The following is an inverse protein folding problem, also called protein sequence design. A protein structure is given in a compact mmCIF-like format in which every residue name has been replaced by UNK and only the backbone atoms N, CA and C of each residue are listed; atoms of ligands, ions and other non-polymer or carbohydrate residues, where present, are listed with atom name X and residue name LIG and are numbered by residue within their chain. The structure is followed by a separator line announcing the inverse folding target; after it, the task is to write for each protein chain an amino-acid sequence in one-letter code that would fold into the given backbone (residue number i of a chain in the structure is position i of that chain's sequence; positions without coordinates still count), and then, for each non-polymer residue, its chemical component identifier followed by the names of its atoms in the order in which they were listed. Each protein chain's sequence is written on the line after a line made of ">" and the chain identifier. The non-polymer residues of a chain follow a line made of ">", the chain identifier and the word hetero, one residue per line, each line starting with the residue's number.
data_IF_719916803899
#
_entry.id   IF_719916803899
#
_cell.length_a   1.000
_cell.length_b   1.000
_cell.length_c   1.000
_cell.angle_alpha   90.00
_cell.angle_beta   90.00
_cell.angle_gamma   90.00
#
_symmetry.space_group_name_H-M   'P 1'
#
loop_
_entity.id
_entity.type
_entity.pdbx_description
1 polymer ?
#
# COMPACT_ATOMS: atom_id res chain seq x y z
N UNK A 1 -2.92 84.50 1.90
CA UNK A 1 -1.89 83.69 1.19
C UNK A 1 -1.69 82.13 2.61
N UNK A 2 -2.86 81.48 2.12
CA UNK A 2 -3.12 79.70 2.93
C UNK A 2 -2.46 79.00 2.10
N UNK A 3 -1.34 78.31 2.94
CA UNK A 3 -0.91 76.90 2.76
C UNK A 3 -1.23 76.05 3.38
N UNK A 4 -2.29 75.71 2.18
CA UNK A 4 -2.42 74.18 2.51
C UNK A 4 -1.92 72.73 2.51
N UNK A 5 -1.02 72.85 3.77
CA UNK A 5 -0.41 71.38 3.30
C UNK A 5 -1.13 69.95 3.68
N UNK A 6 -1.38 69.61 2.52
CA UNK A 6 -2.24 68.41 2.30
C UNK A 6 -1.56 67.37 3.40
N UNK A 7 -2.24 66.81 4.04
CA UNK A 7 -1.82 65.74 5.39
C UNK A 7 -2.50 64.44 3.93
N UNK A 8 -1.66 64.24 3.51
CA UNK A 8 -1.62 62.47 2.41
C UNK A 8 -1.12 61.72 3.76
N UNK A 9 -2.46 61.36 4.38
CA UNK A 9 -2.31 60.10 5.71
C UNK A 9 -2.57 59.19 4.94
N UNK A 10 -1.38 58.56 4.17
CA UNK A 10 -1.19 56.84 3.27
C UNK A 10 -2.03 55.70 4.35
N UNK A 11 -3.00 55.28 3.94
CA UNK A 11 -3.20 54.53 4.49
C UNK A 11 -3.29 53.07 4.20
N UNK A 12 -1.48 52.76 4.76
CA UNK A 12 -1.21 51.86 4.36
C UNK A 12 -1.71 50.29 4.98
N UNK A 13 -2.65 49.63 4.31
CA UNK A 13 -3.50 48.62 4.14
C UNK A 13 -2.39 47.44 4.07
N UNK A 14 -1.73 47.22 5.31
CA UNK A 14 -1.07 45.78 5.17
C UNK A 14 -2.14 44.73 5.31
N UNK A 15 -2.18 44.35 3.53
CA UNK A 15 -2.94 43.06 3.37
C UNK A 15 -1.75 41.97 4.10
N UNK A 16 -2.43 41.72 5.26
CA UNK A 16 -2.07 40.25 6.05
C UNK A 16 -2.63 39.61 4.93
N UNK A 17 -1.75 38.57 4.15
CA UNK A 17 -2.19 37.75 3.16
C UNK A 17 -2.01 36.42 4.03
N UNK A 18 -3.03 36.26 4.91
CA UNK A 18 -2.95 34.54 5.69
C UNK A 18 -2.45 33.80 4.66
N UNK A 19 -1.64 33.14 4.45
CA UNK A 19 -0.67 31.88 4.37
C UNK A 19 -1.83 31.19 4.37
N UNK A 20 -3.01 30.79 3.88
CA UNK A 20 -3.60 29.35 4.90
C UNK A 20 -3.11 28.22 4.20
N UNK A 21 -2.36 27.55 4.86
CA UNK A 21 -1.54 26.30 4.68
C UNK A 21 -3.04 25.59 4.80
N UNK A 22 -3.17 25.18 3.80
CA UNK A 22 -3.91 23.92 3.51
C UNK A 22 -3.85 23.41 4.09
N UNK A 23 -3.61 23.00 5.43
CA UNK A 23 -3.51 21.86 6.27
C UNK A 23 -4.14 21.05 5.31
N UNK A 24 -3.60 19.59 4.59
CA UNK A 24 -4.04 19.06 4.43
C UNK A 24 -4.85 17.80 4.66
N UNK A 25 -5.74 18.24 5.19
CA UNK A 25 -6.78 17.59 6.07
C UNK A 25 -7.44 16.58 5.10
N UNK A 26 -7.11 15.94 4.83
CA UNK A 26 -8.24 14.64 4.30
C UNK A 26 -9.19 14.28 5.10
N UNK A 27 -10.66 15.17 4.19
CA UNK A 27 -12.10 14.66 4.70
C UNK A 27 -12.34 13.07 4.70
N UNK A 28 -11.73 12.16 3.47
CA UNK A 28 -12.14 11.19 3.01
C UNK A 28 -10.98 10.63 2.42
N UNK A 29 -10.70 9.52 2.60
CA UNK A 29 -9.46 8.96 1.92
C UNK A 29 -10.00 7.49 1.27
N UNK A 30 -9.95 7.75 -0.25
CA UNK A 30 -10.13 6.13 -0.73
C UNK A 30 -9.49 5.14 -0.77
N UNK A 31 -9.72 4.08 -0.24
CA UNK A 31 -8.79 3.11 -0.27
C UNK A 31 -9.04 1.81 -0.98
N UNK A 32 -7.97 1.51 -2.06
CA UNK A 32 -8.40 0.36 -3.10
C UNK A 32 -8.32 -1.25 -2.59
N UNK A 33 -8.53 -2.13 -2.06
CA UNK A 33 -8.31 -3.20 -1.78
C UNK A 33 -9.35 -4.73 -2.93
N UNK A 34 -8.02 -5.63 -2.96
CA UNK A 34 -8.94 -6.75 -3.68
C UNK A 34 -10.21 -7.34 -3.05
N UNK A 35 -10.17 -7.76 -1.90
CA UNK A 35 -11.52 -8.59 -0.92
C UNK A 35 -11.41 -9.70 -1.53
N UNK A 36 -10.18 -10.59 -1.76
CA UNK A 36 -9.96 -11.61 -1.97
C UNK A 36 -9.02 -12.42 -0.93
N UNK A 37 -8.59 -11.67 -0.26
CA UNK A 37 -7.11 -12.58 0.28
C UNK A 37 -7.59 -12.42 2.14
N UNK A 38 -8.18 -13.66 2.40
CA UNK A 38 -8.68 -13.60 3.86
C UNK A 38 -7.00 -14.23 4.47
N UNK A 39 -7.13 -13.73 5.80
CA UNK A 39 -7.99 -13.25 6.72
C UNK A 39 -7.56 -11.68 6.21
N UNK A 40 -7.11 -10.75 5.22
CA UNK A 40 -6.14 -9.77 5.15
C UNK A 40 -7.30 -8.65 4.91
N UNK A 41 -7.56 -9.11 3.65
CA UNK A 41 -8.91 -8.29 3.37
C UNK A 41 -9.81 -9.46 2.38
N UNK A 42 -10.88 -9.55 2.31
CA UNK A 42 -12.19 -10.42 1.79
C UNK A 42 -13.51 -10.08 1.90
N UNK A 43 -14.49 -10.69 0.97
CA UNK A 43 -16.00 -10.18 1.16
C UNK A 43 -16.34 -11.51 1.90
N UNK A 44 -17.08 -11.06 2.93
CA UNK A 44 -17.59 -12.50 3.69
C UNK A 44 -19.03 -12.75 2.97
N UNK A 45 -19.57 -13.49 3.52
CA UNK A 45 -21.14 -14.48 3.33
C UNK A 45 -21.69 -13.62 3.07
N UNK A 46 -22.11 -12.29 3.60
CA UNK A 46 -22.98 -11.64 3.55
C UNK A 46 -22.82 -10.24 2.90
N UNK A 47 -21.62 -10.33 1.84
CA UNK A 47 -21.00 -9.36 0.78
C UNK A 47 -20.24 -7.94 1.86
N UNK A 48 -19.51 -8.18 2.66
CA UNK A 48 -19.33 -6.97 3.16
C UNK A 48 -17.63 -7.19 3.33
N UNK A 49 -16.93 -6.40 2.35
CA UNK A 49 -15.09 -6.31 2.54
C UNK A 49 -14.84 -6.05 4.29
N UNK A 50 -14.46 -6.96 4.60
CA UNK A 50 -14.15 -7.09 5.53
C UNK A 50 -12.19 -7.77 6.22
N UNK A 51 -11.55 -8.06 7.03
CA UNK A 51 -10.34 -8.21 7.20
C UNK A 51 -9.27 -7.00 8.10
N UNK A 52 -8.51 -7.67 8.39
CA UNK A 52 -7.01 -7.33 9.34
C UNK A 52 -7.00 -5.93 8.85
N UNK A 53 -6.62 -5.96 7.45
CA UNK A 53 -6.13 -4.68 6.62
C UNK A 53 -7.29 -3.67 6.96
N UNK A 54 -8.36 -3.98 6.65
CA UNK A 54 -9.73 -2.75 6.32
C UNK A 54 -9.77 -2.28 8.05
N UNK A 55 -9.68 -3.43 9.30
CA UNK A 55 -9.30 -2.56 10.17
C UNK A 55 -8.39 -1.46 10.76
N UNK A 56 -6.92 -2.34 10.10
CA UNK A 56 -6.18 -1.14 10.42
C UNK A 56 -6.55 0.24 9.79
N UNK A 57 -6.94 -0.06 8.62
CA UNK A 57 -7.03 1.51 7.79
C UNK A 57 -8.48 2.46 8.57
N UNK A 58 -9.00 1.36 9.00
CA UNK A 58 -10.66 2.66 9.81
C UNK A 58 -9.67 3.05 11.04
N UNK A 59 -9.01 2.30 11.40
CA UNK A 59 -8.06 2.71 13.01
C UNK A 59 -7.03 4.40 12.48
N UNK A 60 -6.41 4.08 11.21
CA UNK A 60 -5.39 4.81 10.59
C UNK A 60 -6.35 5.89 10.25
N UNK A 61 -7.47 6.40 9.46
CA UNK A 61 -8.54 7.13 9.01
C UNK A 61 -8.97 8.03 10.47
N UNK A 62 -9.40 7.38 11.33
CA UNK A 62 -10.25 7.63 12.74
C UNK A 62 -8.82 8.47 13.30
N UNK A 63 -7.66 8.09 13.38
CA UNK A 63 -6.70 8.87 13.63
C UNK A 63 -6.09 10.36 13.04
N UNK A 64 -6.90 9.87 11.60
CA UNK A 64 -5.98 11.62 10.87
C UNK A 64 -7.38 12.30 10.99
N UNK A 65 -8.63 11.81 11.44
CA UNK A 65 -9.81 12.23 11.62
C UNK A 65 -10.31 12.59 9.88
N UNK A 66 -10.56 11.69 9.85
CA UNK A 66 -11.03 11.08 8.33
C UNK A 66 -11.57 10.02 8.29
N UNK A 67 -12.51 9.97 7.11
CA UNK A 67 -13.60 8.99 6.80
C UNK A 67 -12.61 8.23 5.71
N UNK A 68 -12.95 6.62 5.76
CA UNK A 68 -12.63 5.49 5.15
C UNK A 68 -13.56 5.10 3.99
N UNK A 69 -13.11 5.30 2.62
CA UNK A 69 -13.84 4.81 1.35
C UNK A 69 -13.15 3.72 1.08
N UNK A 70 -13.68 2.37 1.10
CA UNK A 70 -13.33 1.30 0.61
C UNK A 70 -13.72 1.24 -0.93
N UNK A 71 -13.19 0.88 -1.81
CA UNK A 71 -12.74 0.44 -3.22
C UNK A 71 -12.67 -0.64 -3.50
N UNK A 72 -13.68 -2.16 -4.00
CA UNK A 72 -12.82 -3.07 -4.49
C UNK A 72 -12.68 -2.96 -5.77
N UNK A 73 -11.73 -4.07 -6.04
CA UNK A 73 -10.92 -3.66 -7.65
C UNK A 73 -9.71 -4.73 -7.59
N UNK A 74 -10.09 -5.58 -8.47
CA UNK A 74 -9.78 -6.91 -8.80
C UNK A 74 -8.20 -6.67 -9.04
N UNK A 75 -6.90 -7.13 -8.55
CA UNK A 75 -5.47 -7.38 -8.25
C UNK A 75 -5.11 -6.57 -9.60
N UNK A 76 -5.33 -7.24 -11.01
CA UNK A 76 -4.58 -7.21 -12.43
C UNK A 76 -4.53 -5.33 -12.48
N UNK A 77 -6.00 -4.97 -12.08
CA UNK A 77 -6.54 -3.46 -12.36
C UNK A 77 -5.66 -2.75 -11.32
N UNK A 78 -5.35 -3.02 -10.23
CA UNK A 78 -5.00 -2.25 -8.44
C UNK A 78 -4.27 -0.99 -9.13
N UNK A 79 -3.27 -1.50 -9.67
CA UNK A 79 -2.14 -0.23 -9.39
C UNK A 79 -2.37 0.75 -10.77
N UNK A 80 -3.17 0.27 -12.17
CA UNK A 80 -3.33 1.37 -13.11
C UNK A 80 -5.06 2.06 -12.53
N UNK A 81 -5.51 1.76 -11.61
CA UNK A 81 -6.93 2.59 -11.13
C UNK A 81 -6.42 3.29 -9.86
N UNK A 82 -4.98 2.81 -9.51
CA UNK A 82 -4.81 3.96 -8.23
C UNK A 82 -3.79 5.19 -9.51
N UNK A 83 -3.27 4.95 -10.41
CA UNK A 83 -2.70 5.77 -11.18
C UNK A 83 -4.01 6.90 -12.04
N UNK A 84 -4.77 6.25 -12.03
CA UNK A 84 -5.69 6.74 -12.69
C UNK A 84 -6.87 7.85 -11.59
N UNK A 85 -6.55 7.43 -10.56
CA UNK A 85 -7.13 8.40 -9.16
C UNK A 85 -8.66 7.90 -8.79
N UNK A 86 -8.58 7.06 -9.01
CA UNK A 86 -9.86 5.46 -9.09
C UNK A 86 -10.17 5.67 -7.03
N UNK A 87 -9.01 5.91 -6.60
CA UNK A 87 -8.78 5.63 -4.68
C UNK A 87 -7.06 6.33 -4.78
N UNK A 88 -7.06 6.54 -3.57
CA UNK A 88 -6.14 7.77 -3.12
C UNK A 88 -4.82 6.75 -2.69
N UNK A 89 -5.12 5.37 -2.05
CA UNK A 89 -4.15 4.36 -1.62
C UNK A 89 -5.16 3.00 -1.89
N UNK A 90 -3.60 2.39 -2.05
CA UNK A 90 -3.99 0.49 -2.02
C UNK A 90 -4.14 0.09 -0.63
N UNK A 91 -4.39 -1.20 0.37
CA UNK A 91 -4.14 -1.79 0.95
C UNK A 91 -4.77 -2.74 0.77
N UNK A 92 -3.69 -3.99 0.63
CA UNK A 92 -4.10 -5.41 -0.25
C UNK A 92 -3.10 -5.76 -0.32
N UNK A 93 -2.40 -6.41 1.18
CA UNK A 93 -1.23 -7.44 0.89
C UNK A 93 0.01 -7.25 0.19
N UNK A 94 0.09 -5.96 -0.76
CA UNK A 94 0.75 -5.87 -1.90
C UNK A 94 2.50 -5.81 -1.39
N UNK A 95 3.22 -6.49 -1.69
CA UNK A 95 4.13 -6.77 -1.39
C UNK A 95 5.46 -5.61 -2.18
N UNK A 96 6.43 -4.93 -2.09
CA UNK A 96 7.45 -4.29 -2.45
C UNK A 96 8.45 -4.43 -3.19
N UNK A 97 7.96 -4.28 -4.77
CA UNK A 97 8.74 -4.77 -5.79
C UNK A 97 10.14 -3.68 -6.44
N UNK A 98 11.07 -3.52 -6.69
CA UNK A 98 11.57 -2.49 -7.48
C UNK A 98 10.83 -2.43 -9.00
N UNK A 99 9.79 -3.43 -9.89
CA UNK A 99 9.34 -3.07 -11.00
C UNK A 99 8.13 -2.18 -10.64
N UNK A 100 7.35 -2.93 -9.58
CA UNK A 100 6.15 -1.52 -8.31
C UNK A 100 6.12 -0.28 -7.89
N UNK A 101 7.72 0.04 -7.34
CA UNK A 101 8.63 1.81 -7.15
C UNK A 101 8.53 2.24 -8.57
N UNK A 102 9.06 2.08 -9.66
CA UNK A 102 8.79 2.68 -11.03
C UNK A 102 7.51 3.38 -11.32
N UNK A 103 6.32 2.65 -11.09
CA UNK A 103 5.07 3.46 -11.01
C UNK A 103 4.32 3.82 -9.87
N UNK A 104 4.53 3.39 -8.70
CA UNK A 104 4.06 3.84 -7.15
C UNK A 104 4.55 4.17 -5.93
N UNK A 105 4.45 4.41 -5.16
CA UNK A 105 5.27 5.02 -4.21
C UNK A 105 4.75 3.76 -2.61
N UNK A 106 5.27 3.46 -2.27
CA UNK A 106 5.08 3.04 -1.29
C UNK A 106 5.20 2.66 0.60
N UNK A 107 4.43 3.15 1.18
CA UNK A 107 5.17 3.20 2.73
C UNK A 107 6.05 2.12 3.47
N UNK A 108 5.96 2.67 4.46
CA UNK A 108 6.90 1.69 5.96
C UNK A 108 6.06 -0.01 5.62
N UNK A 109 6.57 -0.98 5.54
CA UNK A 109 6.06 -2.37 5.77
C UNK A 109 5.09 -2.24 7.41
N UNK A 110 4.09 -2.69 7.24
CA UNK A 110 3.16 -2.89 8.02
C UNK A 110 2.75 -4.14 8.73
N UNK A 111 3.09 -4.97 7.94
CA UNK A 111 3.08 -6.69 7.70
C UNK A 111 4.54 -6.80 7.47
N UNK A 112 4.98 -8.39 7.82
CA UNK A 112 5.56 -9.61 7.11
C UNK A 112 4.56 -10.68 6.84
N UNK A 113 4.61 -11.55 5.39
CA UNK A 113 4.68 -12.79 5.58
C UNK A 113 5.43 -14.07 5.15
N UNK A 114 5.74 -14.94 6.08
CA UNK A 114 6.64 -15.84 5.72
C UNK A 114 6.61 -16.64 4.26
N UNK A 115 6.97 -16.82 3.13
CA UNK A 115 6.64 -17.43 2.09
C UNK A 115 6.84 -18.59 2.46
N UNK A 116 5.91 -19.89 1.88
CA UNK A 116 5.86 -21.30 2.50
C UNK A 116 5.53 -22.09 1.17
N UNK A 117 6.68 -22.87 0.89
CA UNK A 117 5.63 -23.88 0.07
C UNK A 117 5.38 -25.05 0.81
N UNK A 118 4.10 -25.65 -0.21
CA UNK A 118 3.52 -26.48 0.22
C UNK A 118 3.68 -27.60 -0.76
N UNK A 119 3.09 -29.20 -0.40
CA UNK A 119 3.10 -30.29 -0.62
C UNK A 119 2.27 -31.07 -0.41
N UNK A 120 1.50 -32.03 -1.16
CA UNK A 120 1.46 -33.75 -0.58
C UNK A 120 1.95 -34.44 0.19
N UNK A 121 1.81 -34.67 1.24
CA UNK A 121 2.58 -35.40 2.05
C UNK A 121 3.28 -36.48 1.42
N UNK A 122 2.91 -37.45 0.12
CA UNK A 122 3.43 -38.44 -0.57
C UNK A 122 4.46 -38.03 -1.44
N UNK A 123 4.32 -36.57 -1.89
CA UNK A 123 5.42 -36.01 -2.38
C UNK A 123 6.49 -36.21 -2.15
N UNK A 124 7.79 -36.52 -3.39
CA UNK A 124 9.26 -36.42 -2.75
C UNK A 124 9.25 -34.77 -2.39
N UNK A 125 9.10 -34.06 -2.34
CA UNK A 125 9.08 -32.53 -1.95
C UNK A 125 8.83 -32.36 -0.77
N UNK A 126 7.65 -33.28 0.05
CA UNK A 126 7.72 -33.90 2.00
C UNK A 126 8.75 -33.57 2.94
N UNK A 127 9.97 -33.89 2.22
CA UNK A 127 11.01 -34.16 2.66
C UNK A 127 12.13 -32.86 2.46
N UNK A 128 11.99 -32.04 1.52
CA UNK A 128 12.84 -31.29 1.35
C UNK A 128 12.30 -29.78 1.91
N UNK A 129 13.85 -29.91 2.75
CA UNK A 129 13.99 -28.37 3.87
C UNK A 129 14.60 -27.38 3.31
N UNK A 130 13.92 -26.62 3.19
CA UNK A 130 13.78 -25.74 2.09
C UNK A 130 14.39 -24.12 3.17
N UNK A 131 14.41 -24.37 4.80
CA UNK A 131 13.86 -23.51 5.85
C UNK A 131 15.82 -23.27 5.71
N UNK A 132 16.67 -23.91 5.50
CA UNK A 132 18.33 -23.46 5.24
C UNK A 132 18.84 -23.18 4.21
N UNK A 133 18.08 -22.86 2.83
CA UNK A 133 18.88 -22.51 1.89
C UNK A 133 17.67 -21.00 1.03
N UNK A 134 16.74 -20.66 2.11
CA UNK A 134 16.05 -19.43 1.27
C UNK A 134 16.91 -18.38 1.62
N UNK A 135 18.01 -17.63 1.24
CA UNK A 135 18.47 -16.48 1.35
C UNK A 135 17.27 -15.52 0.48
N UNK A 136 16.73 -14.91 1.31
CA UNK A 136 16.13 -13.37 1.03
C UNK A 136 16.94 -12.26 0.72
N UNK A 137 17.49 -11.50 -0.73
CA UNK A 137 18.04 -10.11 -0.51
C UNK A 137 17.01 -9.04 0.36
N UNK A 138 17.61 -7.86 0.91
CA UNK A 138 17.04 -6.91 1.78
C UNK A 138 15.40 -6.73 1.54
N UNK A 139 15.23 -6.51 -0.25
CA UNK A 139 14.05 -6.56 -0.76
C UNK A 139 12.95 -7.51 -0.59
N UNK A 140 13.53 -8.80 -0.21
CA UNK A 140 12.50 -10.32 0.35
C UNK A 140 12.48 -11.21 -1.14
N UNK A 141 13.39 -10.62 -2.23
CA UNK A 141 13.46 -10.95 -3.36
C UNK A 141 14.72 -12.40 -3.35
N UNK A 142 14.30 -13.67 -3.98
CA UNK A 142 14.81 -14.61 -3.66
C UNK A 142 16.23 -14.63 -4.34
N UNK A 143 17.11 -14.99 -3.85
CA UNK A 143 18.80 -14.95 -4.08
C UNK A 143 19.71 -15.78 -5.23
N UNK A 144 20.26 -15.48 -6.09
CA UNK A 144 20.69 -16.19 -7.20
C UNK A 144 20.99 -17.72 -6.76
N UNK A 145 21.18 -17.73 -5.61
CA UNK A 145 21.72 -19.12 -5.06
C UNK A 145 20.70 -19.68 -4.29
N UNK A 146 19.93 -18.96 -4.05
CA UNK A 146 18.26 -19.97 -3.55
C UNK A 146 17.50 -20.54 -4.45
N UNK A 147 17.71 -19.56 -5.80
CA UNK A 147 17.12 -19.71 -6.96
C UNK A 147 17.63 -21.49 -7.94
N UNK A 148 19.00 -21.16 -8.11
CA UNK A 148 19.66 -22.32 -8.15
C UNK A 148 19.42 -23.56 -7.66
N UNK A 149 19.36 -23.27 -6.24
CA UNK A 149 19.30 -24.49 -5.18
C UNK A 149 18.02 -25.09 -5.26
N UNK A 150 16.97 -24.13 -5.38
CA UNK A 150 15.17 -24.81 -5.53
C UNK A 150 15.14 -25.35 -7.09
N UNK A 151 15.82 -24.76 -8.33
CA UNK A 151 15.44 -25.44 -9.70
C UNK A 151 16.59 -27.24 -9.47
N UNK A 152 17.74 -27.00 -8.71
CA UNK A 152 17.98 -28.11 -8.80
C UNK A 152 17.01 -29.48 -7.94
N UNK A 153 16.55 -28.72 -6.89
CA UNK A 153 16.10 -29.40 -5.99
C UNK A 153 14.78 -30.25 -6.54
N UNK A 154 14.07 -29.22 -7.65
CA UNK A 154 12.87 -29.20 -8.26
C UNK A 154 13.59 -30.19 -9.56
N UNK A 155 14.15 -30.66 -9.61
CA UNK A 155 14.99 -30.95 -11.19
C UNK A 155 14.15 -32.17 -11.13
N UNK A 156 13.51 -32.58 -12.52
CA UNK A 156 12.81 -33.71 -13.22
C UNK A 156 10.86 -33.66 -12.29
N UNK A 157 10.82 -33.17 -11.70
CA UNK A 157 9.48 -32.93 -10.51
C UNK A 157 8.38 -32.15 -11.93
N UNK A 158 7.31 -32.41 -11.77
CA UNK A 158 6.28 -31.50 -12.35
C UNK A 158 5.88 -30.73 -11.50
N UNK A 159 6.06 -29.62 -11.62
CA UNK A 159 5.36 -28.52 -10.91
C UNK A 159 4.36 -28.19 -11.72
N UNK A 160 2.58 -28.10 -11.39
CA UNK A 160 1.44 -27.81 -11.47
C UNK A 160 1.13 -25.85 -11.13
#
# INVERSE_FOLDING_TARGET
>A
MRNLKSIIVGLMMSALSTVAFADGHWSTIKIGTEGAYEPWNFTDSDGNLVGAELDLARDLCARMNAECEFVQQDWDGIIPALVNGKYDVIMAGMSVTEERKKTISFSKAYMTEPARFFSLNSSPLSTFSSAKNLNLDDDGDATAGTISALNNAMKGMNIG
#
